data_IF_507468328743
#
_entry.id   IF_507468328743
#
_cell.length_a   1.000
_cell.length_b   1.000
_cell.length_c   1.000
_cell.angle_alpha   90.00
_cell.angle_beta   90.00
_cell.angle_gamma   90.00
#
_symmetry.space_group_name_H-M   'P 1'
#
loop_
_entity.id
_entity.type
_entity.pdbx_description
1 polymer ?
#
# COMPACT_ATOMS: atom_id res chain seq x y z
N UNK A 1 -37.13 1.52 -13.25
CA UNK A 1 -35.93 2.56 -13.83
C UNK A 1 -35.03 2.76 -12.27
N UNK A 2 -35.48 2.74 -11.35
CA UNK A 2 -33.96 3.16 -10.11
C UNK A 2 -33.97 1.67 -9.94
N UNK A 3 -34.27 0.53 -10.20
CA UNK A 3 -33.30 -0.79 -9.66
C UNK A 3 -32.54 -1.30 -10.42
N UNK A 4 -32.15 -0.24 -11.38
CA UNK A 4 -30.70 -0.66 -11.90
C UNK A 4 -29.60 -0.17 -10.80
N UNK A 5 -29.68 0.62 -10.30
CA UNK A 5 -28.97 1.27 -9.35
C UNK A 5 -28.73 0.74 -8.50
N UNK A 6 -29.27 -0.29 -7.80
CA UNK A 6 -29.52 -1.32 -6.73
C UNK A 6 -28.15 -2.61 -6.99
N UNK A 7 -28.69 -2.82 -8.44
CA UNK A 7 -27.96 -4.14 -8.89
C UNK A 7 -26.19 -3.81 -9.57
N UNK A 8 -26.11 -2.91 -9.95
CA UNK A 8 -24.77 -2.32 -9.97
C UNK A 8 -24.14 -2.59 -8.91
N UNK A 9 -24.37 -1.99 -7.81
CA UNK A 9 -23.33 -2.16 -6.87
C UNK A 9 -23.07 -3.56 -6.54
N UNK A 10 -24.17 -4.13 -6.45
CA UNK A 10 -23.17 -5.84 -6.01
C UNK A 10 -22.43 -6.31 -6.89
N UNK A 11 -22.01 -6.08 -8.57
CA UNK A 11 -21.61 -6.57 -9.51
C UNK A 11 -19.86 -5.59 -9.74
N UNK A 12 -19.89 -4.83 -8.59
CA UNK A 12 -18.64 -4.11 -9.21
C UNK A 12 -17.55 -4.73 -8.51
N UNK A 13 -16.21 -4.76 -9.67
CA UNK A 13 -15.20 -5.39 -9.29
C UNK A 13 -14.30 -4.93 -8.20
N UNK A 14 -13.21 -5.67 -7.64
CA UNK A 14 -12.69 -5.22 -6.46
C UNK A 14 -11.71 -4.09 -6.76
N UNK A 15 -11.11 -4.07 -8.34
CA UNK A 15 -10.32 -2.79 -9.07
C UNK A 15 -11.15 -1.74 -8.97
N UNK A 16 -12.31 -1.42 -9.42
CA UNK A 16 -13.15 -0.57 -9.45
C UNK A 16 -13.54 0.18 -8.28
N UNK A 17 -14.18 -0.66 -7.02
CA UNK A 17 -13.62 -0.64 -5.83
C UNK A 17 -13.04 0.18 -5.17
N UNK A 18 -11.59 -0.03 -5.56
CA UNK A 18 -9.96 0.30 -4.95
C UNK A 18 -10.01 1.73 -5.19
N UNK A 19 -10.23 1.86 -6.86
CA UNK A 19 -10.16 2.96 -8.15
C UNK A 19 -11.02 4.05 -7.37
N UNK A 20 -12.40 3.62 -6.99
CA UNK A 20 -13.42 4.33 -6.25
C UNK A 20 -12.45 5.11 -4.95
N UNK A 21 -12.33 4.52 -4.33
CA UNK A 21 -11.73 4.48 -2.95
C UNK A 21 -10.37 5.64 -2.93
N UNK A 22 -10.20 5.32 -4.18
CA UNK A 22 -8.62 6.49 -4.01
C UNK A 22 -9.04 7.68 -4.46
N UNK A 23 -10.25 7.41 -5.19
CA UNK A 23 -10.42 9.15 -5.95
C UNK A 23 -11.30 9.49 -5.19
N UNK A 24 -11.84 8.99 -4.52
CA UNK A 24 -12.93 9.67 -3.22
C UNK A 24 -12.04 10.33 -2.03
N UNK A 25 -10.93 9.64 -1.32
CA UNK A 25 -10.30 10.26 -0.35
C UNK A 25 -8.54 11.03 -1.19
N UNK A 26 -8.60 10.75 -2.49
CA UNK A 26 -7.76 11.94 -3.30
C UNK A 26 -5.66 11.19 -3.18
N UNK A 27 -6.17 9.73 -2.82
CA UNK A 27 -4.99 8.91 -2.95
C UNK A 27 -4.48 9.10 -4.24
N UNK A 28 -3.31 9.54 -4.34
CA UNK A 28 -2.56 9.56 -5.50
C UNK A 28 -1.67 8.25 -6.05
N UNK A 29 -1.64 7.66 -5.10
CA UNK A 29 -0.79 6.08 -5.56
C UNK A 29 -1.18 5.12 -4.21
N UNK A 30 -1.60 3.87 -4.17
CA UNK A 30 -1.97 2.64 -3.71
C UNK A 30 -0.99 1.63 -4.00
N UNK A 31 -0.51 0.83 -3.05
CA UNK A 31 0.63 0.05 -3.02
C UNK A 31 -0.15 -1.19 -1.95
N UNK A 32 0.20 -2.56 -2.61
CA UNK A 32 -0.30 -3.45 -1.18
C UNK A 32 1.14 -4.23 -1.73
N UNK A 33 1.40 -4.36 -0.43
CA UNK A 33 3.29 -4.84 -0.04
C UNK A 33 2.99 -6.47 0.80
N UNK A 34 4.27 -7.28 1.73
CA UNK A 34 4.09 -7.93 2.32
C UNK A 34 3.53 -9.18 1.45
N UNK A 35 3.37 -10.17 2.47
CA UNK A 35 3.37 -11.75 1.99
C UNK A 35 1.88 -12.10 1.66
N UNK A 36 0.83 -11.12 1.82
CA UNK A 36 -0.61 -11.29 0.92
C UNK A 36 -0.15 -10.28 -0.69
N UNK A 37 0.42 -9.22 -1.00
CA UNK A 37 0.43 -8.65 -1.85
C UNK A 37 0.22 -9.07 -3.46
N UNK A 38 0.75 -10.39 -3.72
CA UNK A 38 0.72 -11.13 -4.60
C UNK A 38 -1.16 -11.97 -4.99
N UNK A 39 -1.78 -12.13 -3.94
CA UNK A 39 -2.84 -12.60 -3.94
C UNK A 39 -4.01 -11.53 -4.19
N UNK A 40 -3.52 -10.20 -3.74
CA UNK A 40 -4.19 -9.08 -4.01
C UNK A 40 -4.31 -8.98 -5.12
N UNK A 41 -3.05 -8.86 -5.81
CA UNK A 41 -2.90 -8.29 -6.92
C UNK A 41 -3.94 -9.56 -8.18
N UNK A 42 -3.93 -10.83 -7.72
CA UNK A 42 -4.35 -11.75 -8.86
C UNK A 42 -6.50 -11.40 -8.28
N UNK A 43 -6.92 -11.19 -7.55
CA UNK A 43 -8.29 -10.70 -7.17
C UNK A 43 -8.58 -9.20 -7.87
N UNK A 44 -7.80 -7.95 -7.61
CA UNK A 44 -7.71 -6.92 -8.88
C UNK A 44 -8.17 -7.56 -10.12
N UNK A 45 -7.01 -8.32 -10.49
CA UNK A 45 -7.04 -8.52 -12.19
C UNK A 45 -7.87 -9.23 -12.51
N UNK A 46 -8.59 -10.02 -11.41
CA UNK A 46 -9.87 -10.95 -12.10
C UNK A 46 -9.17 -11.83 -12.02
N UNK A 47 -8.26 -12.85 -11.71
CA UNK A 47 -7.74 -14.02 -11.93
C UNK A 47 -8.15 -15.19 -10.95
N UNK A 48 -8.70 -14.47 -9.75
CA UNK A 48 -8.82 -14.96 -8.35
C UNK A 48 -10.85 -14.70 -7.71
N UNK A 49 -11.10 -15.89 -7.50
CA UNK A 49 -12.66 -15.50 -6.88
C UNK A 49 -12.56 -14.35 -5.61
N UNK A 50 -11.82 -14.54 -5.08
CA UNK A 50 -11.52 -13.43 -4.18
C UNK A 50 -10.09 -13.36 -3.26
N UNK A 51 -10.51 -13.19 -2.26
CA UNK A 51 -9.31 -13.25 -1.04
C UNK A 51 -9.60 -13.99 -0.18
N UNK A 52 -8.37 -15.30 0.15
CA UNK A 52 -8.78 -16.35 1.00
C UNK A 52 -8.85 -15.96 2.54
N UNK A 53 -9.96 -15.89 3.28
CA UNK A 53 -9.40 -15.74 5.00
C UNK A 53 -8.04 -16.48 5.23
N UNK A 54 -7.37 -15.26 6.23
CA UNK A 54 -6.06 -15.99 6.58
C UNK A 54 -6.23 -15.00 8.31
N UNK A 55 -6.28 -15.51 9.48
CA UNK A 55 -6.67 -14.69 10.47
C UNK A 55 -5.28 -14.54 10.59
N UNK A 56 -4.14 -15.26 10.25
CA UNK A 56 -2.51 -15.36 11.08
C UNK A 56 -2.06 -14.19 10.07
N UNK A 57 -2.29 -13.48 8.86
CA UNK A 57 -1.73 -12.27 8.26
C UNK A 57 -2.45 -11.29 7.76
N UNK A 58 -1.71 -10.00 7.80
CA UNK A 58 -2.76 -9.00 7.72
C UNK A 58 -2.66 -8.60 6.35
N UNK A 59 -3.15 -7.74 5.43
CA UNK A 59 -3.34 -6.88 4.05
C UNK A 59 -2.32 -5.90 4.11
N UNK A 60 -0.79 -5.67 3.66
CA UNK A 60 -0.22 -3.92 3.86
C UNK A 60 -0.10 -3.38 3.40
N UNK A 61 -0.72 -2.43 2.99
CA UNK A 61 -1.38 -1.38 2.20
C UNK A 61 -0.35 -0.29 2.35
N UNK A 62 0.02 0.59 1.14
CA UNK A 62 0.34 1.73 1.47
C UNK A 62 -0.20 2.76 0.54
N UNK A 63 -0.26 4.30 1.41
CA UNK A 63 -0.87 5.39 -0.27
C UNK A 63 0.21 6.33 0.17
N UNK A 64 0.03 6.97 -0.90
CA UNK A 64 0.53 8.20 -1.52
C UNK A 64 -0.24 9.30 -0.91
N UNK A 65 -0.37 10.07 -0.41
CA UNK A 65 -1.22 11.24 -0.49
C UNK A 65 -0.34 12.57 -1.16
N UNK A 66 -1.47 13.40 -1.43
CA UNK A 66 -0.65 14.77 -1.85
C UNK A 66 -0.26 15.45 -0.93
N UNK A 67 0.75 16.53 -1.24
CA UNK A 67 1.65 16.86 0.04
C UNK A 67 1.44 17.59 0.94
N UNK A 68 -0.37 18.67 0.46
CA UNK A 68 -0.81 19.20 1.61
C UNK A 68 -1.83 17.90 2.45
N UNK A 69 -1.75 17.15 2.26
CA UNK A 69 -3.36 16.23 2.86
C UNK A 69 -2.32 15.39 4.29
N UNK A 70 -2.70 15.39 4.90
CA UNK A 70 -2.23 14.47 6.60
C UNK A 70 -3.75 13.55 6.53
N UNK A 71 -3.24 12.23 7.43
CA UNK A 71 -4.56 12.08 8.29
C UNK A 71 -4.19 11.84 9.63
N UNK A 72 -5.08 12.10 10.14
CA UNK A 72 -5.12 12.24 11.64
C UNK A 72 -4.86 10.60 12.27
N UNK A 73 -5.04 10.37 13.73
CA UNK A 73 -4.54 8.67 13.60
C UNK A 73 -6.57 7.88 13.35
N UNK A 74 -7.48 8.99 13.45
CA UNK A 74 -8.65 8.00 14.11
C UNK A 74 -8.84 8.16 12.54
N UNK A 75 -8.77 9.05 11.70
CA UNK A 75 -9.04 8.53 9.83
C UNK A 75 -8.52 7.53 9.46
N UNK A 76 -6.82 7.28 9.69
CA UNK A 76 -6.15 6.36 9.63
C UNK A 76 -6.84 5.10 9.26
N UNK A 77 -7.29 5.00 10.86
CA UNK A 77 -8.20 3.82 11.49
C UNK A 77 -9.33 3.50 10.94
N UNK A 78 -10.18 4.97 10.48
CA UNK A 78 -11.12 4.52 9.41
C UNK A 78 -11.42 4.48 8.31
N UNK A 79 -9.83 4.94 7.91
CA UNK A 79 -9.46 4.38 6.02
C UNK A 79 -9.30 2.73 6.47
N UNK A 80 -8.44 2.48 7.36
CA UNK A 80 -8.12 0.72 7.58
C UNK A 80 -9.44 -0.33 7.39
N UNK A 81 -10.24 0.34 7.79
CA UNK A 81 -11.84 -0.45 8.06
C UNK A 81 -12.31 -0.57 7.28
N UNK A 82 -12.37 0.72 6.02
CA UNK A 82 -13.14 0.92 4.80
C UNK A 82 -12.42 0.01 3.60
N UNK A 83 -11.08 0.15 3.75
CA UNK A 83 -10.05 -1.19 2.81
C UNK A 83 -10.61 -2.19 3.36
N UNK A 84 -11.10 -2.88 4.60
CA UNK A 84 -11.02 -4.10 5.31
C UNK A 84 -12.28 -4.67 4.68
N UNK A 85 -13.13 -3.52 4.87
CA UNK A 85 -15.16 -4.02 4.29
C UNK A 85 -14.92 -3.90 2.81
N UNK A 86 -14.29 -2.78 2.02
CA UNK A 86 -13.91 -3.02 0.72
C UNK A 86 -13.00 -4.51 0.11
N UNK A 87 -12.75 -4.84 0.59
CA UNK A 87 -11.34 -6.11 -0.19
C UNK A 87 -11.76 -7.65 0.78
N UNK A 88 -12.70 -7.66 1.19
CA UNK A 88 -13.48 -8.70 2.05
C UNK A 88 -12.60 -9.08 3.14
N UNK A 89 -11.41 -8.28 3.81
CA UNK A 89 -10.32 -8.95 4.63
C UNK A 89 -10.60 -8.31 6.02
N UNK A 90 -9.84 -9.41 7.24
CA UNK A 90 -9.95 -9.40 8.71
C UNK A 90 -9.48 -7.95 9.16
N UNK A 91 -8.28 -7.95 8.67
CA UNK A 91 -6.98 -6.80 8.88
C UNK A 91 -6.35 -6.17 7.81
N UNK A 92 -6.29 -4.80 7.49
CA UNK A 92 -5.59 -4.05 7.01
C UNK A 92 -4.36 -3.34 7.69
N UNK A 93 -3.29 -3.44 7.44
CA UNK A 93 -2.17 -2.72 8.11
C UNK A 93 -2.28 -1.36 6.88
N UNK A 94 -2.12 -0.28 7.42
CA UNK A 94 -2.39 1.05 6.65
C UNK A 94 -0.83 2.11 6.89
N UNK A 95 -0.09 1.59 5.72
CA UNK A 95 0.55 2.61 5.89
C UNK A 95 0.72 4.16 5.08
N UNK A 96 1.14 5.38 5.86
CA UNK A 96 1.38 6.32 4.75
C UNK A 96 2.90 6.30 4.24
N UNK A 97 2.86 6.85 3.12
CA UNK A 97 4.08 6.63 2.30
C UNK A 97 5.08 7.72 3.37
N UNK A 98 4.33 9.04 2.90
CA UNK A 98 4.92 10.25 3.76
C UNK A 98 5.32 10.27 4.96
N UNK A 99 5.78 8.78 6.05
CA UNK A 99 5.42 8.63 7.48
C UNK A 99 6.85 7.33 7.57
N UNK A 100 6.79 6.67 5.98
CA UNK A 100 7.86 5.63 6.20
C UNK A 100 9.37 5.76 5.87
N UNK A 101 10.08 4.85 6.32
CA UNK A 101 11.58 5.41 6.01
C UNK A 101 12.24 5.39 5.28
N UNK A 102 12.97 5.65 4.13
CA UNK A 102 13.72 5.24 3.25
C UNK A 102 13.43 3.72 2.35
N UNK A 103 13.99 2.52 3.64
CA UNK A 103 14.04 1.17 3.01
C UNK A 103 13.23 0.56 3.11
N UNK A 104 11.93 1.06 3.93
CA UNK A 104 10.24 0.85 3.98
C UNK A 104 9.73 1.15 3.09
N UNK A 105 10.16 2.43 2.58
CA UNK A 105 9.79 3.06 1.19
C UNK A 105 9.76 1.97 -0.30
N UNK A 106 11.07 1.89 0.09
CA UNK A 106 11.36 0.89 -1.26
C UNK A 106 10.90 -0.39 -0.98
N UNK A 107 10.57 -0.94 -0.14
CA UNK A 107 10.23 -2.23 0.14
C UNK A 107 8.39 -2.10 -0.07
N UNK A 108 7.83 -1.38 -0.29
CA UNK A 108 6.45 -1.18 -0.39
C UNK A 108 6.56 -0.60 -2.01
N UNK A 109 7.33 -0.04 -3.07
CA UNK A 109 7.10 -0.07 -4.01
C UNK A 109 7.43 -0.92 -4.77
N UNK A 110 8.31 -2.33 -4.02
CA UNK A 110 9.12 -3.34 -4.55
C UNK A 110 7.70 -4.26 -4.69
N UNK A 111 6.42 -3.83 -4.33
CA UNK A 111 5.32 -4.47 -4.02
C UNK A 111 4.35 -4.37 -5.23
N UNK A 112 3.14 -4.38 -5.20
CA UNK A 112 1.64 -4.39 -5.97
C UNK A 112 1.14 -2.81 -6.41
N UNK A 113 1.75 -2.07 -7.52
CA UNK A 113 1.22 -1.30 -7.51
C UNK A 113 -0.38 -1.32 -8.16
N UNK A 114 -1.31 -0.90 -7.20
CA UNK A 114 -2.94 -1.54 -7.74
C UNK A 114 -3.60 -0.48 -7.93
N UNK A 115 -2.81 0.99 -7.40
CA UNK A 115 -3.64 2.39 -8.11
C UNK A 115 -2.29 3.64 -8.66
N UNK A 116 -2.75 4.21 -9.58
CA UNK A 116 -2.28 5.63 -9.44
C UNK A 116 -3.03 6.10 -10.08
N UNK A 117 -3.06 7.66 -9.81
CA UNK A 117 -4.02 8.85 -10.68
C UNK A 117 -3.68 9.15 -11.63
N UNK A 118 -1.91 8.74 -11.83
CA UNK A 118 -0.83 9.87 -13.22
C UNK A 118 -0.16 8.26 -13.13
N UNK A 119 0.10 7.75 -13.97
CA UNK A 119 1.51 7.21 -14.09
C UNK A 119 2.80 7.97 -14.37
N UNK A 120 3.05 8.62 -15.09
CA UNK A 120 4.25 9.44 -15.24
C UNK A 120 4.89 9.88 -13.45
N UNK A 121 3.84 10.76 -12.91
CA UNK A 121 4.16 11.10 -11.29
C UNK A 121 4.66 10.02 -10.61
N UNK A 122 3.53 8.40 -11.25
CA UNK A 122 4.38 7.11 -9.97
C UNK A 122 5.36 6.86 -10.50
N UNK A 123 5.81 6.69 -11.61
CA UNK A 123 7.12 6.60 -12.24
C UNK A 123 8.20 7.01 -11.48
N UNK A 124 7.74 8.91 -11.43
CA UNK A 124 8.82 9.45 -10.99
C UNK A 124 8.92 9.78 -9.83
N UNK A 125 8.03 9.38 -8.83
CA UNK A 125 7.75 9.27 -7.40
C UNK A 125 8.84 7.64 -7.37
N UNK A 126 8.92 6.59 -7.56
CA UNK A 126 9.34 5.64 -7.16
C UNK A 126 10.80 5.83 -7.70
N UNK A 127 11.10 6.11 -8.96
CA UNK A 127 12.85 6.49 -8.97
C UNK A 127 13.33 7.78 -7.68
N UNK A 128 12.13 8.44 -7.23
CA UNK A 128 12.51 9.27 -6.08
C UNK A 128 12.71 8.74 -4.50
N UNK A 129 12.64 7.46 -4.68
CA UNK A 129 12.33 6.45 -3.60
C UNK A 129 13.11 5.62 -3.44
N UNK A 130 13.55 4.87 -4.43
CA UNK A 130 14.80 4.52 -5.33
C UNK A 130 16.17 5.17 -4.95
N UNK A 131 16.45 6.69 -5.39
CA UNK A 131 17.26 7.21 -5.07
C UNK A 131 18.09 7.45 -3.64
N UNK A 132 16.78 7.78 -2.96
CA UNK A 132 16.86 8.22 -1.92
C UNK A 132 17.32 7.56 -0.60
N UNK A 133 16.94 5.65 -0.82
CA UNK A 133 17.40 4.73 -0.34
C UNK A 133 18.54 4.24 -1.02
N UNK A 134 18.86 4.71 -2.31
CA UNK A 134 20.34 4.79 -2.70
C UNK A 134 21.48 5.50 -1.64
N UNK A 135 21.12 6.83 -1.82
CA UNK A 135 21.87 7.79 -1.07
C UNK A 135 22.33 7.18 0.10
N UNK A 136 21.46 6.74 1.22
CA UNK A 136 21.56 6.60 2.43
C UNK A 136 22.16 5.03 2.39
N UNK A 137 22.20 4.06 1.23
CA UNK A 137 22.61 3.06 1.29
C UNK A 137 24.22 2.70 2.19
N UNK A 138 24.99 3.18 1.81
CA UNK A 138 26.48 3.23 2.03
C UNK A 138 26.82 3.39 4.05
N UNK A 139 25.73 4.42 4.36
CA UNK A 139 25.77 4.69 6.18
C UNK A 139 25.03 3.40 6.54
N UNK A 140 23.98 3.50 6.16
CA UNK A 140 23.65 1.89 6.45
C UNK A 140 24.30 0.70 6.79
N UNK A 141 25.05 0.50 5.70
CA UNK A 141 26.51 -0.10 5.32
C UNK A 141 27.55 -0.23 6.65
N UNK A 142 27.94 1.19 6.75
CA UNK A 142 29.14 1.29 7.83
C UNK A 142 28.52 1.40 9.07
N UNK A 143 26.75 1.48 9.22
CA UNK A 143 26.41 1.26 10.83
C UNK A 143 26.25 0.13 11.37
N UNK A 144 26.07 -0.83 10.32
CA UNK A 144 25.86 -2.24 10.02
C UNK A 144 27.78 -3.14 10.59
N UNK A 145 28.24 -2.61 10.24
CA UNK A 145 29.81 -2.90 9.91
C UNK A 145 30.33 -2.67 11.25
N UNK A 146 30.18 -1.37 11.89
CA UNK A 146 30.57 -0.68 13.37
C UNK A 146 30.02 -1.90 14.02
N UNK A 147 28.46 -2.54 14.18
CA UNK A 147 27.83 -3.13 14.78
C UNK A 147 28.88 -4.57 15.09
N UNK A 148 29.05 -4.74 13.90
CA UNK A 148 29.72 -6.16 14.04
C UNK A 148 31.03 -6.53 14.34
N UNK A 149 31.44 -5.09 14.54
CA UNK A 149 33.14 -5.26 15.15
C UNK A 149 33.31 -4.74 16.28
N UNK A 150 32.04 -4.72 17.28
CA UNK A 150 31.86 -4.62 18.15
C UNK A 150 31.67 -5.37 19.38
N UNK A 151 32.95 -5.77 20.29
CA UNK A 151 33.07 -6.75 21.50
C UNK A 151 32.01 -7.31 22.06
N UNK A 152 31.65 -8.47 22.02
CA UNK A 152 30.55 -8.75 22.81
C UNK A 152 29.23 -9.28 21.83
N UNK A 153 29.45 -9.00 20.51
CA UNK A 153 28.54 -9.23 19.18
C UNK A 153 29.50 -10.24 18.54
N UNK A 154 28.47 -11.40 18.38
CA UNK A 154 29.45 -12.97 18.16
C UNK A 154 28.48 -13.14 17.34
#
# INVERSE_FOLDING_TARGET
MVHDMGTSSKNTSLRERVESFCRRHRVEILYVFGSRASEVRKAIDGTAAGLEPSPSADVDIAVKLSMDQTLSVREKAEWAVALENLMGVDRVDLVLLAQADPFLAVNIIRGERVFCRDEYEADTYELYVMRRAGDLAPFERMRIERIMEMPGVS
#
